data_IF_668000012768
#
_entry.id   IF_668000012768
#
_cell.length_a   1.000
_cell.length_b   1.000
_cell.length_c   1.000
_cell.angle_alpha   90.00
_cell.angle_beta   90.00
_cell.angle_gamma   90.00
#
_symmetry.space_group_name_H-M   'P 1'
#
loop_
_entity.id
_entity.type
_entity.pdbx_description
1 polymer ?
#
# COMPACT_ATOMS: atom_id res chain seq x y z
N UNK A 1 -17.86 31.76 5.08
CA UNK A 1 -18.98 32.41 6.41
C UNK A 1 -17.66 31.75 7.77
N UNK A 2 -17.42 33.23 8.02
CA UNK A 2 -16.15 32.93 8.76
C UNK A 2 -16.90 32.98 10.66
N UNK A 3 -16.61 31.97 11.05
CA UNK A 3 -17.59 32.51 12.72
C UNK A 3 -16.23 32.62 13.31
N UNK A 4 -15.82 33.65 14.00
CA UNK A 4 -14.97 33.96 14.92
C UNK A 4 -15.51 34.29 16.23
N UNK A 5 -15.70 32.92 17.20
CA UNK A 5 -15.61 33.41 18.68
C UNK A 5 -14.57 34.26 19.66
N UNK A 6 -15.26 34.92 20.16
CA UNK A 6 -14.35 35.81 21.21
C UNK A 6 -14.05 34.99 22.29
N UNK A 7 -12.47 35.08 22.00
CA UNK A 7 -11.96 34.51 23.50
C UNK A 7 -11.66 35.27 24.65
N UNK A 8 -12.18 35.45 25.95
CA UNK A 8 -12.09 36.48 26.56
C UNK A 8 -10.78 36.24 27.43
N UNK A 9 -10.17 36.87 27.02
CA UNK A 9 -8.27 36.99 27.30
C UNK A 9 -7.58 36.74 29.01
N UNK A 10 -8.44 36.32 29.65
CA UNK A 10 -8.35 35.84 31.11
C UNK A 10 -8.65 33.86 31.13
N UNK A 11 -7.34 33.40 31.24
CA UNK A 11 -7.09 32.45 31.78
C UNK A 11 -6.01 31.49 31.11
N UNK A 12 -4.73 32.46 31.02
CA UNK A 12 -3.69 31.56 30.48
C UNK A 12 -3.09 30.77 31.87
N UNK A 13 -2.91 29.36 31.46
CA UNK A 13 -2.05 28.58 32.22
C UNK A 13 -2.99 27.31 32.55
N UNK A 14 -3.41 26.52 31.31
CA UNK A 14 -3.40 25.38 30.87
C UNK A 14 -2.82 24.69 29.64
N UNK A 15 -1.66 24.15 29.77
CA UNK A 15 -0.68 23.64 28.44
C UNK A 15 -1.70 23.06 27.75
N UNK A 16 -2.31 23.78 26.29
CA UNK A 16 -2.32 22.75 25.01
C UNK A 16 -1.76 21.51 24.65
N UNK A 17 -1.78 20.61 25.62
CA UNK A 17 -1.46 18.91 25.22
C UNK A 17 -3.03 18.24 24.58
N UNK A 18 -3.56 19.01 23.68
CA UNK A 18 -3.92 18.48 22.67
C UNK A 18 -2.93 18.27 21.74
N UNK A 19 -1.93 17.04 22.19
CA UNK A 19 -1.35 16.51 20.82
C UNK A 19 -2.48 15.54 20.74
N UNK A 20 -2.97 15.31 19.24
CA UNK A 20 -3.17 13.96 18.84
C UNK A 20 -2.91 12.87 18.84
N UNK A 21 -3.10 12.19 19.77
CA UNK A 21 -2.92 10.69 20.10
C UNK A 21 -2.91 9.91 18.44
N UNK A 22 -1.82 9.91 18.16
CA UNK A 22 -2.14 9.00 16.55
C UNK A 22 -2.52 7.47 17.29
N UNK A 23 -3.55 7.81 17.46
CA UNK A 23 -4.07 5.94 17.58
C UNK A 23 -3.24 5.46 16.87
N UNK A 24 -2.48 4.62 16.75
CA UNK A 24 -2.11 3.16 16.60
C UNK A 24 -2.95 1.90 15.29
N UNK A 25 -2.72 2.13 14.31
CA UNK A 25 -3.91 1.28 13.41
C UNK A 25 -3.09 0.19 13.77
N UNK A 26 -4.19 -0.79 14.31
CA UNK A 26 -4.06 -2.20 14.60
C UNK A 26 -4.49 -2.96 13.38
N UNK A 27 -2.69 -3.27 12.74
CA UNK A 27 -2.63 -3.78 11.28
C UNK A 27 -3.70 -5.46 11.29
N UNK A 28 -3.52 -6.01 12.31
CA UNK A 28 -4.31 -7.34 12.53
C UNK A 28 -5.85 -6.68 12.18
N UNK A 29 -6.58 -5.97 12.39
CA UNK A 29 -8.29 -5.82 12.68
C UNK A 29 -8.42 -4.69 11.44
N UNK A 30 -7.47 -4.49 10.46
CA UNK A 30 -7.39 -3.08 9.32
C UNK A 30 -8.13 -3.91 8.29
N UNK A 31 -9.40 -3.18 8.11
CA UNK A 31 -10.03 -3.45 6.66
C UNK A 31 -9.86 -2.47 5.73
N UNK A 32 -9.77 -2.51 4.60
CA UNK A 32 -8.98 -1.60 3.30
C UNK A 32 -7.41 -1.99 2.68
N UNK A 33 -7.25 -1.27 1.33
CA UNK A 33 -5.99 -1.19 0.92
C UNK A 33 -5.38 0.34 1.30
N UNK A 34 -3.99 0.34 1.89
CA UNK A 34 -2.46 1.10 1.35
C UNK A 34 -1.90 0.98 1.49
N UNK A 35 -1.12 2.14 1.23
CA UNK A 35 0.40 1.88 0.85
C UNK A 35 1.07 1.74 2.60
N UNK A 36 1.96 1.22 2.21
CA UNK A 36 2.85 0.95 3.66
C UNK A 36 4.69 0.65 2.75
N UNK A 37 5.63 0.37 3.66
CA UNK A 37 6.47 -0.03 3.99
C UNK A 37 6.79 -1.58 4.05
N UNK A 38 7.12 -2.00 2.80
CA UNK A 38 8.16 -3.44 2.17
C UNK A 38 9.33 -3.66 1.99
N UNK A 39 9.99 -4.75 2.36
CA UNK A 39 11.18 -4.47 2.51
C UNK A 39 11.69 -6.12 1.22
N UNK A 40 11.71 -6.18 0.56
CA UNK A 40 12.04 -7.56 -0.52
C UNK A 40 13.73 -7.54 -0.74
N UNK A 41 14.05 -8.60 -1.41
CA UNK A 41 16.18 -9.01 -1.91
C UNK A 41 15.45 -8.80 -3.51
N UNK A 42 16.39 -7.85 -4.00
CA UNK A 42 16.15 -7.49 -5.36
C UNK A 42 17.06 -8.65 -6.15
N UNK A 43 16.94 -9.18 -6.68
CA UNK A 43 18.34 -10.21 -7.33
C UNK A 43 17.98 -10.32 -8.62
N UNK A 44 19.12 -10.69 -9.62
CA UNK A 44 19.39 -10.91 -10.55
C UNK A 44 20.57 -11.10 -11.38
N UNK A 45 20.46 -12.43 -12.30
CA UNK A 45 21.89 -13.37 -12.39
C UNK A 45 23.05 -12.53 -12.48
N UNK A 46 24.21 -12.86 -11.73
CA UNK A 46 25.21 -12.52 -12.21
C UNK A 46 25.70 -11.48 -11.07
N UNK A 47 24.54 -11.03 -10.26
CA UNK A 47 25.02 -9.67 -9.32
C UNK A 47 24.57 -10.42 -7.63
N UNK A 48 25.11 -10.06 -6.84
CA UNK A 48 24.88 -10.19 -5.42
C UNK A 48 23.52 -9.41 -5.21
N UNK A 49 22.66 -10.00 -4.88
CA UNK A 49 21.45 -9.74 -4.29
C UNK A 49 21.37 -8.43 -2.82
N UNK A 50 20.35 -7.47 -2.77
CA UNK A 50 20.50 -6.23 -2.19
C UNK A 50 18.94 -6.19 -1.79
N UNK A 51 19.07 -6.16 -0.62
CA UNK A 51 17.57 -5.70 0.21
C UNK A 51 17.03 -4.80 -0.15
N UNK A 52 16.09 -4.51 -0.85
CA UNK A 52 15.15 -2.95 -0.75
C UNK A 52 13.89 -2.81 -0.31
N UNK A 53 14.40 -1.45 0.51
CA UNK A 53 13.16 -1.20 1.23
C UNK A 53 12.29 0.07 0.32
N UNK A 54 10.85 -0.47 0.04
CA UNK A 54 10.35 0.90 -0.72
C UNK A 54 8.89 0.48 -0.30
N UNK A 55 7.72 1.31 -0.55
CA UNK A 55 6.46 1.66 -0.61
C UNK A 55 5.31 0.48 -1.66
N UNK A 56 4.59 -0.22 -1.03
CA UNK A 56 3.95 -1.56 -1.64
C UNK A 56 2.75 -1.54 -1.12
N UNK A 57 1.75 -2.22 -1.70
CA UNK A 57 0.20 -2.09 -1.45
C UNK A 57 -0.01 -3.57 -0.47
N UNK A 58 -0.86 -2.86 0.66
CA UNK A 58 -0.89 -3.78 1.66
C UNK A 58 -2.47 -3.76 2.21
N UNK A 59 -3.02 -5.06 2.95
CA UNK A 59 -4.18 -4.46 3.18
C UNK A 59 -5.46 -5.94 2.98
N UNK A 60 -6.19 -5.49 3.79
CA UNK A 60 -7.79 -6.55 3.23
C UNK A 60 -8.68 -5.96 2.44
N UNK A 61 -9.31 -6.61 1.18
CA UNK A 61 -10.81 -5.85 0.94
C UNK A 61 -12.18 -7.16 1.21
N UNK A 62 -12.83 -5.92 1.01
CA UNK A 62 -14.06 -6.79 1.22
C UNK A 62 -14.36 -7.71 0.02
N UNK A 63 -14.51 -9.11 0.56
CA UNK A 63 -15.35 -9.54 -0.52
C UNK A 63 -16.70 -10.39 0.03
N UNK A 64 -17.78 -10.97 -1.11
CA UNK A 64 -18.66 -11.44 -0.58
C UNK A 64 -19.07 -12.68 -1.94
N UNK A 65 -20.36 -13.37 -1.80
CA UNK A 65 -20.91 -13.90 -2.46
C UNK A 65 -22.07 -13.97 -2.10
N UNK A 66 -23.00 -13.88 -3.64
CA UNK A 66 -24.44 -13.49 -3.59
C UNK A 66 -25.11 -14.99 -3.78
N UNK A 67 -25.87 -15.59 -3.69
CA UNK A 67 -26.86 -16.74 -4.26
C UNK A 67 -27.67 -15.88 -5.03
N UNK A 68 -27.77 -16.05 -6.04
CA UNK A 68 -28.78 -15.48 -7.02
C UNK A 68 -29.82 -16.83 -7.75
N UNK A 69 -31.29 -16.64 -7.96
CA UNK A 69 -32.00 -18.16 -8.28
C UNK A 69 -31.13 -18.34 -9.97
N UNK A 70 -30.93 -17.55 -11.20
CA UNK A 70 -30.72 -17.96 -12.33
C UNK A 70 -29.25 -18.67 -12.21
N UNK A 71 -28.44 -19.21 -13.53
CA UNK A 71 -27.21 -19.77 -13.33
C UNK A 71 -26.28 -18.47 -13.90
N UNK A 72 -25.37 -17.76 -13.23
CA UNK A 72 -24.73 -19.12 -12.61
C UNK A 72 -24.85 -19.42 -11.01
N UNK A 73 -25.95 -18.38 -10.65
CA UNK A 73 -26.55 -19.22 -9.00
C UNK A 73 -25.55 -18.18 -8.34
N UNK A 74 -24.65 -18.29 -8.41
CA UNK A 74 -23.33 -17.38 -7.12
C UNK A 74 -23.41 -15.80 -8.51
N UNK A 75 -23.57 -14.60 -7.79
CA UNK A 75 -23.12 -13.43 -8.04
C UNK A 75 -21.74 -13.39 -6.83
N UNK A 76 -20.37 -13.11 -7.57
CA UNK A 76 -19.20 -12.84 -6.36
C UNK A 76 -18.82 -11.45 -7.28
N UNK A 77 -18.48 -11.13 -5.75
CA UNK A 77 -17.45 -10.25 -5.53
C UNK A 77 -15.98 -10.27 -4.67
N UNK A 78 -14.91 -10.62 -5.39
CA UNK A 78 -14.27 -10.68 -5.40
C UNK A 78 -12.77 -9.75 -5.71
N UNK A 79 -12.70 -8.82 -4.94
CA UNK A 79 -12.06 -7.59 -4.94
C UNK A 79 -10.23 -8.01 -4.16
N UNK A 80 -9.35 -7.50 -4.39
CA UNK A 80 -7.92 -7.77 -4.10
C UNK A 80 -7.03 -6.20 -3.45
N UNK A 81 -6.35 -5.80 -2.50
CA UNK A 81 -5.34 -5.02 -2.30
C UNK A 81 -4.35 -4.88 -3.43
N UNK A 82 -4.61 -3.92 -4.26
CA UNK A 82 -3.65 -4.04 -5.50
C UNK A 82 -3.50 -2.79 -5.84
N UNK A 83 -2.05 -2.42 -6.77
CA UNK A 83 -1.56 -0.85 -7.01
C UNK A 83 -2.91 -0.40 -7.49
N UNK A 84 -3.02 0.75 -7.68
CA UNK A 84 -3.90 1.98 -8.68
C UNK A 84 -3.07 2.46 -9.29
N UNK A 85 -1.56 2.86 -8.55
CA UNK A 85 -1.16 4.10 -9.47
C UNK A 85 1.08 3.71 -8.93
N UNK A 86 1.33 3.63 -10.07
CA UNK A 86 2.78 3.41 -9.45
C UNK A 86 3.71 4.02 -9.91
N UNK A 87 5.39 4.19 -9.96
CA UNK A 87 6.21 5.08 -10.31
C UNK A 87 7.26 3.62 -10.62
N UNK A 88 8.01 3.22 -11.35
CA UNK A 88 8.99 2.59 -12.05
C UNK A 88 10.53 3.68 -11.10
N UNK A 89 11.17 2.31 -10.26
CA UNK A 89 12.30 2.98 -9.58
C UNK A 89 13.69 1.90 -10.25
N UNK A 90 14.50 2.45 -10.36
CA UNK A 90 15.37 1.40 -10.68
C UNK A 90 17.03 2.01 -9.10
N UNK A 91 17.50 0.34 -8.98
CA UNK A 91 18.69 0.70 -8.43
C UNK A 91 19.74 -0.19 -9.00
N UNK A 92 20.90 -0.04 -8.11
CA UNK A 92 21.83 -0.96 -8.18
C UNK A 92 22.46 -2.06 -7.68
N UNK A 93 22.41 -3.28 -8.06
CA UNK A 93 22.85 -4.05 -7.24
C UNK A 93 24.32 -4.05 -7.48
N UNK A 94 24.88 -4.74 -6.27
CA UNK A 94 26.10 -4.78 -6.03
C UNK A 94 26.82 -5.95 -6.17
N UNK A 95 27.90 -5.86 -6.88
CA UNK A 95 29.20 -6.99 -6.69
C UNK A 95 28.57 -7.62 -8.21
N UNK A 96 28.44 -7.15 -9.21
CA UNK A 96 28.27 -7.61 -10.73
C UNK A 96 29.18 -8.25 -10.99
N UNK A 97 29.32 -9.52 -11.75
CA UNK A 97 30.54 -10.28 -13.10
C UNK A 97 30.49 -8.96 -13.92
N UNK A 98 31.44 -9.43 -14.39
CA UNK A 98 32.03 -8.39 -15.67
C UNK A 98 31.14 -8.33 -16.76
N UNK A 99 30.62 -7.30 -17.23
CA UNK A 99 29.62 -7.23 -18.42
C UNK A 99 27.71 -7.43 -18.05
N UNK A 100 27.88 -7.82 -16.73
CA UNK A 100 26.41 -7.50 -16.26
C UNK A 100 26.18 -6.35 -16.07
N UNK A 101 25.05 -5.93 -16.49
CA UNK A 101 24.12 -4.89 -15.81
C UNK A 101 23.54 -5.44 -14.80
N UNK A 102 23.85 -3.53 -13.86
CA UNK A 102 23.76 -3.35 -12.47
C UNK A 102 22.06 -3.28 -12.24
N UNK A 103 21.39 -2.74 -12.77
CA UNK A 103 20.46 -2.25 -13.27
C UNK A 103 19.05 -2.93 -12.99
N UNK A 104 18.63 -2.88 -12.12
CA UNK A 104 16.89 -3.18 -11.27
C UNK A 104 15.91 -2.54 -11.10
N UNK A 105 15.16 -2.29 -11.77
CA UNK A 105 13.41 -1.71 -11.98
C UNK A 105 12.75 -2.20 -11.30
N UNK A 106 11.85 -2.02 -10.44
CA UNK A 106 10.64 -2.38 -9.62
C UNK A 106 9.36 -1.39 -9.66
N UNK A 107 8.05 -1.35 -9.11
CA UNK A 107 7.45 -0.77 -9.07
C UNK A 107 7.23 0.16 -7.84
N UNK A 108 6.85 1.05 -7.31
CA UNK A 108 6.45 1.93 -5.93
C UNK A 108 5.39 2.10 -5.74
N UNK A 109 4.39 1.73 -4.72
CA UNK A 109 3.35 2.41 -4.92
C UNK A 109 3.05 4.08 -4.64
N UNK A 110 2.09 4.37 -5.29
CA UNK A 110 1.72 5.90 -4.98
C UNK A 110 0.32 5.49 -4.78
N UNK A 111 -0.04 4.87 -5.20
CA UNK A 111 -2.14 4.48 -4.33
C UNK A 111 -2.41 3.20 -4.48
N UNK A 112 -2.78 2.48 -3.70
CA UNK A 112 -3.60 1.30 -3.70
C UNK A 112 -4.98 1.49 -3.52
N UNK A 113 -5.85 0.23 -4.10
CA UNK A 113 -7.41 0.06 -4.30
C UNK A 113 -7.31 -1.38 -3.96
N UNK A 114 -9.06 -1.41 -3.55
CA UNK A 114 -9.59 -2.43 -3.54
C UNK A 114 -10.30 -2.76 -5.11
N UNK A 115 -9.12 -3.61 -5.92
CA UNK A 115 -9.76 -3.89 -7.61
C UNK A 115 -9.81 -5.56 -7.94
N UNK A 116 -10.49 -5.81 -8.90
CA UNK A 116 -10.40 -6.99 -9.92
C UNK A 116 -8.66 -7.05 -9.75
N UNK A 117 -8.31 -8.15 -9.91
CA UNK A 117 -6.86 -8.61 -9.94
C UNK A 117 -6.71 -8.76 -11.81
N UNK A 118 -5.85 -7.61 -11.85
CA UNK A 118 -5.31 -7.65 -13.77
C UNK A 118 -4.42 -8.46 -14.05
N UNK A 119 -4.41 -9.22 -14.65
CA UNK A 119 -3.32 -10.42 -15.19
C UNK A 119 -2.55 -9.37 -15.94
N UNK A 120 -2.70 -8.31 -16.68
CA UNK A 120 -2.07 -7.53 -17.23
C UNK A 120 -0.61 -6.55 -16.56
N UNK A 121 -0.88 -6.86 -15.24
CA UNK A 121 -0.10 -6.27 -14.35
C UNK A 121 0.35 -6.62 -13.22
N UNK A 122 -0.14 -8.11 -12.86
CA UNK A 122 -0.36 -8.29 -11.49
C UNK A 122 -0.36 -10.46 -12.08
N UNK A 123 0.78 -11.15 -11.08
CA UNK A 123 0.13 -12.50 -11.38
C UNK A 123 -1.10 -12.86 -10.03
N UNK A 124 -1.84 -13.30 -11.10
CA UNK A 124 -3.09 -13.66 -10.17
C UNK A 124 -2.94 -15.06 -10.16
N UNK A 125 -3.03 -15.77 -9.01
CA UNK A 125 -2.42 -16.75 -8.70
C UNK A 125 -4.05 -17.30 -7.76
N UNK A 126 -4.61 -18.35 -7.68
CA UNK A 126 -6.17 -19.10 -7.75
C UNK A 126 -5.98 -19.78 -6.15
#
# INVERSE_FOLDING_TARGET
MKLQCPVPAALLLLPLLWGRAASAVELRTFVGCAVREFTFLASKPGCRGLRVTTDACWGRCETWEKPILEPPYIESHHRICTYNETRMVTVKLPRCAPGVDPSYTYPVAIRCACDICSTATTECET
#
